data_IF_019264423673
#
_entry.id   IF_019264423673
#
_cell.length_a   1.000
_cell.length_b   1.000
_cell.length_c   1.000
_cell.angle_alpha   90.00
_cell.angle_beta   90.00
_cell.angle_gamma   90.00
#
_symmetry.space_group_name_H-M   'P 1'
#
loop_
_entity.id
_entity.type
_entity.pdbx_description
1 polymer ?
#
# COMPACT_ATOMS: atom_id res chain seq x y z
N UNK A 1 5.28 -3.65 -13.93
CA UNK A 1 3.67 -3.85 -12.87
C UNK A 1 2.69 -3.28 -13.10
N UNK A 2 1.14 -3.53 -12.89
CA UNK A 2 -0.10 -3.11 -12.89
C UNK A 2 0.35 -2.03 -11.41
N UNK A 3 0.55 -0.71 -11.40
CA UNK A 3 0.40 -0.05 -10.10
C UNK A 3 -0.63 -0.57 -8.80
N UNK A 4 -2.50 -1.29 -9.36
CA UNK A 4 -2.44 -1.30 -9.01
C UNK A 4 -3.10 -3.05 -7.92
N UNK A 5 -1.64 -3.42 -8.62
CA UNK A 5 -1.23 -4.97 -8.50
C UNK A 5 0.13 -4.82 -8.01
N UNK A 6 -0.23 -4.51 -6.18
CA UNK A 6 1.79 -4.97 -6.08
C UNK A 6 1.68 -5.84 -5.29
N UNK A 7 1.95 -7.21 -6.33
CA UNK A 7 1.70 -8.40 -6.23
C UNK A 7 1.21 -8.94 -5.76
N UNK A 8 0.15 -8.95 -4.89
CA UNK A 8 -0.62 -9.78 -4.46
C UNK A 8 -1.79 -9.12 -3.05
N UNK A 9 -1.44 -7.60 -3.09
CA UNK A 9 -2.82 -6.59 -2.44
C UNK A 9 -3.18 -5.44 -3.29
N UNK A 10 -5.06 -6.10 -3.21
CA UNK A 10 -5.65 -4.68 -3.92
C UNK A 10 -5.70 -3.56 -3.58
N UNK A 11 -5.53 -2.27 -3.69
CA UNK A 11 -5.58 -1.11 -3.01
C UNK A 11 -6.80 -0.82 -3.06
N UNK A 12 -7.55 -0.39 -2.18
CA UNK A 12 -8.83 0.21 -2.48
C UNK A 12 -9.58 0.72 -3.73
N UNK A 13 -8.92 1.32 -3.94
CA UNK A 13 -9.13 2.12 -5.29
C UNK A 13 -9.82 0.74 -6.12
N UNK A 14 -8.87 -0.36 -6.14
CA UNK A 14 -9.05 -1.50 -7.18
C UNK A 14 -10.10 -2.34 -6.73
N UNK A 15 -10.82 -2.46 -5.64
CA UNK A 15 -11.33 -2.93 -4.93
C UNK A 15 -12.75 -2.30 -5.06
N UNK A 16 -12.83 -0.73 -4.92
CA UNK A 16 -14.20 -0.43 -5.35
C UNK A 16 -14.34 -0.12 -6.78
N UNK A 17 -13.46 -0.57 -7.74
CA UNK A 17 -13.49 -0.68 -9.13
C UNK A 17 -14.34 -1.72 -9.43
N UNK A 18 -14.13 -3.35 -8.56
CA UNK A 18 -14.32 -4.87 -8.44
C UNK A 18 -15.86 -4.45 -7.84
N UNK A 19 -16.32 -3.33 -7.59
CA UNK A 19 -17.76 -3.23 -6.45
C UNK A 19 -17.97 -4.18 -5.22
N UNK A 20 -15.98 -4.32 -4.65
CA UNK A 20 -16.20 -5.12 -3.65
C UNK A 20 -16.37 -3.91 -2.30
N UNK A 21 -16.34 -2.85 -2.41
CA UNK A 21 -16.12 -1.75 -1.51
C UNK A 21 -17.36 -0.74 -2.29
N UNK A 22 -17.78 0.22 -1.41
CA UNK A 22 -18.99 1.20 -1.90
C UNK A 22 -17.92 2.62 -2.14
N UNK A 23 -16.78 2.69 -1.42
CA UNK A 23 -15.92 3.81 -1.26
C UNK A 23 -14.44 4.02 -1.54
N UNK A 24 -14.07 4.67 -2.50
CA UNK A 24 -12.79 4.38 -3.03
C UNK A 24 -11.99 5.91 -2.46
N UNK A 25 -12.55 6.38 -1.51
CA UNK A 25 -11.25 7.03 -0.44
C UNK A 25 -10.79 6.09 1.14
N UNK A 26 -9.77 7.04 1.40
CA UNK A 26 -9.42 6.17 2.74
C UNK A 26 -9.28 7.56 3.90
N UNK A 27 -9.05 7.22 5.04
CA UNK A 27 -8.85 7.46 6.18
C UNK A 27 -8.19 9.33 5.82
N UNK A 28 -7.25 9.34 4.54
CA UNK A 28 -6.81 10.29 4.60
C UNK A 28 -7.54 11.63 3.60
N UNK A 29 -8.26 10.87 3.22
CA UNK A 29 -9.59 11.92 2.88
C UNK A 29 -9.28 12.12 0.68
N UNK A 30 -7.78 11.61 0.50
CA UNK A 30 -7.24 11.89 -0.83
C UNK A 30 -7.57 10.57 -1.61
N UNK A 31 -7.69 10.18 -3.13
CA UNK A 31 -7.68 9.07 -3.35
C UNK A 31 -6.46 8.19 -3.40
N UNK A 32 -6.60 7.37 -3.02
CA UNK A 32 -5.88 6.03 -2.96
C UNK A 32 -4.81 5.26 -3.85
N UNK A 33 -4.18 6.74 -4.50
CA UNK A 33 -2.81 6.33 -5.16
C UNK A 33 -1.78 5.70 -4.44
N UNK A 34 -1.13 4.51 -5.37
CA UNK A 34 0.35 4.08 -4.97
C UNK A 34 0.93 5.42 -4.21
N UNK A 35 1.62 6.09 -5.51
CA UNK A 35 1.95 7.13 -5.19
C UNK A 35 1.50 8.44 -3.77
N UNK A 36 0.65 8.19 -3.88
CA UNK A 36 0.26 8.97 -2.47
C UNK A 36 0.60 8.42 -1.24
N UNK A 37 0.39 6.71 -1.15
CA UNK A 37 0.76 6.27 0.30
C UNK A 37 2.16 6.27 0.43
N UNK A 38 2.29 5.74 -1.00
CA UNK A 38 4.52 5.71 -0.71
C UNK A 38 4.84 7.28 -0.52
N UNK A 39 4.37 8.33 -1.03
CA UNK A 39 5.45 9.75 -1.05
C UNK A 39 4.86 11.04 -0.08
N UNK A 40 3.60 10.76 0.13
CA UNK A 40 3.07 12.39 0.24
C UNK A 40 1.57 12.30 1.25
N UNK A 41 1.14 11.03 1.67
CA UNK A 41 0.24 11.03 2.85
C UNK A 41 1.13 11.06 4.53
N UNK A 42 0.25 11.75 4.71
CA UNK A 42 0.58 12.67 5.93
C UNK A 42 1.26 11.67 7.11
N UNK A 43 -0.22 10.56 7.29
CA UNK A 43 -0.48 9.73 8.27
C UNK A 43 0.60 8.76 8.95
N UNK A 44 1.28 8.59 7.31
CA UNK A 44 2.31 7.32 7.00
C UNK A 44 3.29 7.68 7.52
N UNK A 45 4.18 9.14 7.61
CA UNK A 45 5.24 9.79 8.00
C UNK A 45 5.89 8.63 8.82
N UNK A 46 5.94 8.72 10.01
CA UNK A 46 6.88 7.68 10.45
C UNK A 46 7.24 6.50 10.26
N UNK A 47 6.54 5.41 9.34
CA UNK A 47 6.44 4.02 8.65
C UNK A 47 6.84 4.54 7.48
N UNK A 48 6.86 5.68 7.00
CA UNK A 48 8.12 5.83 5.64
C UNK A 48 9.50 6.43 6.39
N UNK A 49 9.52 7.11 7.30
CA UNK A 49 10.79 6.43 8.00
C UNK A 49 11.44 5.43 7.76
N UNK A 50 10.72 4.85 8.70
CA UNK A 50 11.01 2.93 9.04
C UNK A 50 11.52 2.55 7.25
N UNK A 51 10.91 2.89 6.60
CA UNK A 51 11.20 2.82 5.16
C UNK A 51 12.47 2.84 4.63
N UNK A 52 12.79 4.21 4.77
CA UNK A 52 13.74 4.72 4.21
C UNK A 52 14.85 4.17 4.74
N UNK A 53 14.91 3.28 6.21
CA UNK A 53 16.15 3.41 7.15
C UNK A 53 16.12 2.15 6.24
N UNK A 54 15.55 1.14 6.07
CA UNK A 54 15.43 -0.25 5.46
C UNK A 54 15.75 -0.42 4.74
N UNK A 55 15.85 0.88 3.32
CA UNK A 55 16.23 0.74 2.30
C UNK A 55 17.60 1.73 1.88
N UNK A 56 18.16 1.96 2.94
CA UNK A 56 19.78 2.91 3.41
C UNK A 56 19.32 4.25 2.53
N UNK A 57 18.31 4.78 2.31
CA UNK A 57 18.31 5.75 1.41
C UNK A 57 17.28 6.81 2.15
N UNK A 58 17.28 8.06 1.96
CA UNK A 58 16.94 9.58 1.98
C UNK A 58 15.97 10.27 1.02
N UNK A 59 15.63 9.22 -0.08
CA UNK A 59 14.78 9.62 -1.01
C UNK A 59 14.41 8.68 -1.22
N UNK A 60 12.59 8.36 -1.10
CA UNK A 60 12.06 7.02 -1.90
C UNK A 60 11.30 7.70 -3.50
N UNK A 61 12.23 6.69 -4.06
CA UNK A 61 11.57 7.21 -5.67
C UNK A 61 10.89 5.41 -5.96
N UNK A 62 9.68 5.83 -7.03
CA UNK A 62 8.49 4.45 -7.46
C UNK A 62 9.38 3.47 -7.91
N UNK A 63 10.44 3.54 -8.70
CA UNK A 63 10.91 2.85 -9.17
C UNK A 63 12.22 1.93 -8.32
N UNK A 64 12.36 2.42 -7.20
CA UNK A 64 13.44 2.56 -6.25
C UNK A 64 12.09 1.43 -5.65
N UNK A 65 11.01 1.36 -5.44
CA UNK A 65 10.21 0.69 -4.56
C UNK A 65 9.95 -0.20 -5.13
N UNK A 66 9.57 -0.50 -6.16
CA UNK A 66 8.84 -1.42 -7.45
C UNK A 66 9.70 -2.05 -8.35
N UNK A 67 10.55 -1.75 -8.69
CA UNK A 67 11.26 -2.39 -9.63
C UNK A 67 12.75 -3.19 -9.08
N UNK A 68 12.88 -2.55 -8.27
CA UNK A 68 14.27 -3.79 -6.97
C UNK A 68 13.75 -4.15 -6.24
N UNK A 69 14.69 -5.90 -6.07
CA UNK A 69 13.73 -6.78 -5.06
C UNK A 69 14.02 -6.03 -3.30
N UNK A 70 14.86 -5.83 -3.54
CA UNK A 70 15.37 -4.79 -1.90
C UNK A 70 13.96 -3.77 -1.59
N UNK A 71 13.60 -2.82 -2.74
CA UNK A 71 12.55 -2.07 -2.43
C UNK A 71 10.95 -2.49 -2.64
N UNK A 72 10.72 -4.12 -3.14
CA UNK A 72 9.63 -4.52 -2.98
C UNK A 72 9.47 -5.22 -1.80
N UNK A 73 10.56 -6.12 -1.39
CA UNK A 73 10.10 -6.75 0.34
C UNK A 73 10.02 -5.29 0.85
N UNK A 74 10.50 -4.44 1.39
CA UNK A 74 10.61 -3.21 2.33
C UNK A 74 8.71 -2.37 2.13
N UNK A 75 8.64 -2.46 0.46
CA UNK A 75 7.13 -2.06 0.13
C UNK A 75 5.96 -2.58 0.67
N UNK A 76 6.59 -4.27 0.52
CA UNK A 76 5.46 -5.01 1.05
C UNK A 76 5.13 -5.29 2.73
N UNK A 77 6.83 -4.98 3.22
CA UNK A 77 6.62 -4.81 4.36
C UNK A 77 6.29 -3.67 5.05
N UNK A 78 5.94 -2.31 4.38
CA UNK A 78 5.57 -1.54 4.86
C UNK A 78 3.80 -1.20 4.44
N UNK A 79 3.52 -1.89 3.29
CA UNK A 79 2.10 -1.38 3.57
C UNK A 79 1.02 -2.77 4.57
N UNK A 80 1.61 -3.75 4.47
CA UNK A 80 1.06 -4.54 5.83
C UNK A 80 1.39 -4.01 7.17
N UNK A 81 2.55 -2.82 7.31
CA UNK A 81 2.65 -2.33 8.65
C UNK A 81 1.29 -0.69 8.66
N UNK A 82 1.41 -0.42 7.75
CA UNK A 82 -0.06 0.64 7.51
C UNK A 82 -1.39 -0.10 7.22
N UNK A 83 -1.44 -1.35 8.20
CA UNK A 83 -2.79 -1.77 7.38
C UNK A 83 -3.77 -1.65 6.72
N UNK A 84 -3.04 -1.34 5.17
CA UNK A 84 -3.89 -0.89 3.75
C UNK A 84 -4.00 -2.23 3.21
N UNK A 85 -5.37 -2.74 2.81
CA UNK A 85 -6.07 -3.46 2.72
C UNK A 85 -5.00 -4.26 1.46
N UNK A 86 -4.93 -5.34 1.59
CA UNK A 86 -4.33 -6.03 0.93
C UNK A 86 -4.95 -7.36 0.72
N UNK A 87 -5.64 -8.03 -0.35
CA UNK A 87 -6.40 -9.04 -0.84
C UNK A 87 -6.80 -10.43 0.56
N UNK A 88 -5.32 -10.54 1.06
CA UNK A 88 -5.23 -11.03 2.61
C UNK A 88 -5.98 -10.57 3.47
N UNK A 89 -6.27 -8.98 3.91
CA UNK A 89 -7.24 -8.40 5.06
C UNK A 89 -8.10 -8.79 4.23
N UNK A 90 -8.75 -8.43 3.13
CA UNK A 90 -9.87 -9.13 2.87
C UNK A 90 -10.81 -9.99 2.68
N UNK A 91 -10.05 -11.49 2.15
CA UNK A 91 -10.48 -12.64 2.67
C UNK A 91 -10.16 -13.13 4.23
N UNK A 92 -8.99 -12.32 4.56
CA UNK A 92 -9.60 -12.71 6.30
C UNK A 92 -10.90 -12.37 7.20
N UNK A 93 -10.99 -11.10 6.16
CA UNK A 93 -12.10 -10.92 7.45
C UNK A 93 -13.29 -11.51 6.99
N UNK A 94 -13.46 -12.21 5.26
CA UNK A 94 -15.06 -12.57 4.93
C UNK A 94 -14.52 -13.69 5.84
N UNK A 95 -13.47 -14.36 5.81
CA UNK A 95 -13.11 -15.79 7.27
C UNK A 95 -13.56 -15.79 8.37
N UNK A 96 -13.68 -14.30 8.66
CA UNK A 96 -13.93 -13.91 10.36
C UNK A 96 -15.41 -14.27 10.42
N UNK A 97 -16.02 -13.80 9.04
CA UNK A 97 -17.64 -13.28 9.13
C UNK A 97 -18.37 -14.56 8.99
N UNK A 98 -17.80 -15.90 8.61
CA UNK A 98 -18.31 -17.33 8.38
C UNK A 98 -18.53 -18.04 9.56
#
# INVERSE_FOLDING_TARGET
MDPLKIRYSYLKLYLYLLEYTSNNKYICGAKETPEYLFLSCSLFSLARIKLKDKLATNYLLFPLLLDTTPGIEASIAYLSKIKICTRKYHLARKLVND
#
